data_IF_033940072617
#
_entry.id   IF_033940072617
#
_cell.length_a   1.000
_cell.length_b   1.000
_cell.length_c   1.000
_cell.angle_alpha   90.00
_cell.angle_beta   90.00
_cell.angle_gamma   90.00
#
_symmetry.space_group_name_H-M   'P 1'
#
loop_
_entity.id
_entity.type
_entity.pdbx_description
1 polymer ?
#
# COMPACT_ATOMS: atom_id res chain seq x y z
N UNK A 1 -2.94 7.44 8.83
CA UNK A 1 -2.70 6.52 7.81
C UNK A 1 -1.75 5.73 8.43
N UNK A 2 -2.03 4.44 8.21
CA UNK A 2 -0.65 3.40 8.65
C UNK A 2 -0.82 2.12 8.51
N UNK A 3 0.32 2.03 7.85
CA UNK A 3 1.06 -0.15 7.61
C UNK A 3 1.00 -0.27 8.50
N UNK A 4 0.35 -1.98 7.77
CA UNK A 4 0.43 -2.99 8.76
C UNK A 4 1.41 -3.88 7.77
N UNK A 5 1.87 -5.14 8.23
CA UNK A 5 1.90 -5.81 7.58
C UNK A 5 1.50 -7.30 7.99
N UNK A 6 0.76 -7.97 7.74
CA UNK A 6 -0.20 -9.22 8.10
C UNK A 6 0.68 -10.75 7.70
N UNK A 7 0.29 -11.54 8.37
CA UNK A 7 1.22 -13.28 7.80
C UNK A 7 2.28 -12.94 8.26
N UNK A 8 2.87 -12.00 8.87
CA UNK A 8 4.16 -11.94 9.51
C UNK A 8 5.03 -12.61 10.35
N UNK A 9 3.95 -13.47 10.88
CA UNK A 9 4.12 -14.24 12.13
C UNK A 9 4.93 -16.05 11.13
N UNK A 10 4.12 -16.27 9.95
CA UNK A 10 5.19 -17.06 8.86
C UNK A 10 6.57 -16.76 8.55
N UNK A 11 6.97 -15.18 8.72
CA UNK A 11 8.42 -14.81 8.30
C UNK A 11 9.31 -15.05 9.82
N UNK A 12 10.46 -15.44 9.10
CA UNK A 12 11.59 -15.83 9.83
C UNK A 12 11.84 -14.21 10.49
N UNK A 13 12.78 -13.82 11.60
CA UNK A 13 13.14 -12.39 11.75
C UNK A 13 13.99 -11.93 10.84
N UNK A 14 14.67 -12.27 10.09
CA UNK A 14 15.13 -11.47 9.03
C UNK A 14 14.56 -11.40 7.93
N UNK A 15 13.63 -12.59 7.25
CA UNK A 15 12.83 -12.21 6.38
C UNK A 15 11.78 -10.68 6.62
N UNK A 16 11.42 -10.74 8.28
CA UNK A 16 10.24 -9.59 8.35
C UNK A 16 11.37 -8.52 8.27
N UNK A 17 12.92 -8.24 8.81
CA UNK A 17 13.87 -7.06 8.79
C UNK A 17 14.02 -6.82 7.45
N UNK A 18 13.90 -7.35 6.25
CA UNK A 18 14.14 -7.10 4.92
C UNK A 18 12.81 -6.99 4.45
N UNK A 19 11.45 -7.61 4.81
CA UNK A 19 10.06 -7.09 4.31
C UNK A 19 10.59 -5.77 4.89
N UNK A 20 9.91 -5.03 6.30
CA UNK A 20 9.82 -4.16 6.52
C UNK A 20 10.60 -2.93 6.07
N UNK A 21 11.86 -2.91 5.76
CA UNK A 21 12.82 -2.06 5.44
C UNK A 21 12.41 -2.10 4.04
N UNK A 22 12.02 -2.79 2.78
CA UNK A 22 11.64 -2.79 1.82
C UNK A 22 10.47 -2.14 1.35
N UNK A 23 9.24 -2.48 1.99
CA UNK A 23 8.29 -2.03 1.64
C UNK A 23 8.24 -0.55 2.21
N UNK A 24 9.19 -0.26 3.18
CA UNK A 24 8.91 1.53 3.71
C UNK A 24 10.40 2.35 2.90
N UNK A 25 10.70 1.68 1.53
CA UNK A 25 10.93 2.51 0.73
C UNK A 25 12.74 1.96 0.62
N UNK A 26 13.05 1.80 1.31
CA UNK A 26 14.45 1.13 1.33
C UNK A 26 15.49 0.41 -0.50
N UNK A 27 16.20 1.03 -0.94
CA UNK A 27 16.80 0.23 -1.67
C UNK A 27 17.81 -1.32 -1.21
N UNK A 28 17.81 -2.15 -1.90
CA UNK A 28 18.13 -3.28 -1.58
C UNK A 28 20.10 -3.22 -1.02
N UNK A 29 20.74 -2.33 -1.87
CA UNK A 29 22.31 -2.27 -1.18
C UNK A 29 21.98 -0.78 0.16
N UNK A 30 20.98 -0.41 0.17
CA UNK A 30 20.60 -0.05 1.93
C UNK A 30 20.46 -0.71 2.85
N UNK A 31 19.53 -1.73 2.08
CA UNK A 31 19.41 -2.81 3.40
C UNK A 31 20.40 -3.67 3.65
N UNK A 32 21.29 -4.06 2.62
CA UNK A 32 21.93 -5.21 2.29
C UNK A 32 23.64 -4.17 3.77
N UNK A 33 23.58 -3.15 3.64
CA UNK A 33 24.70 -2.19 4.15
C UNK A 33 24.45 -2.18 5.78
N UNK A 34 22.88 -1.88 6.09
CA UNK A 34 22.13 -2.02 7.81
C UNK A 34 21.99 -3.26 8.00
N UNK A 35 21.69 -4.57 7.10
CA UNK A 35 21.72 -5.79 8.37
C UNK A 35 22.71 -6.36 8.31
N UNK A 36 23.78 -5.78 7.70
CA UNK A 36 25.45 -6.74 7.50
C UNK A 36 25.24 -8.11 6.37
N UNK A 37 24.37 -7.58 5.10
CA UNK A 37 24.34 -8.69 4.20
C UNK A 37 24.64 -8.63 3.42
N UNK A 38 25.39 -9.46 2.43
CA UNK A 38 25.13 -9.41 1.00
C UNK A 38 23.84 -9.21 0.05
N UNK A 39 23.89 -8.24 -0.64
CA UNK A 39 22.69 -7.60 -1.48
C UNK A 39 21.58 -9.00 -2.20
N UNK A 40 22.55 -10.23 -2.44
CA UNK A 40 21.54 -10.79 -2.65
C UNK A 40 20.77 -11.59 -1.86
N UNK A 41 21.75 -12.34 -0.78
CA UNK A 41 20.97 -12.62 0.19
C UNK A 41 19.85 -11.86 0.76
N UNK A 42 19.87 -10.55 0.53
CA UNK A 42 18.10 -9.58 0.71
C UNK A 42 17.17 -9.80 -0.33
N UNK A 43 17.61 -10.36 -1.10
CA UNK A 43 16.68 -10.47 -3.01
C UNK A 43 16.28 -11.97 -2.16
N UNK A 44 17.35 -13.03 -1.93
CA UNK A 44 16.53 -14.23 -1.16
C UNK A 44 15.62 -13.82 -0.05
N UNK A 45 15.92 -13.15 0.59
CA UNK A 45 14.98 -13.13 2.22
C UNK A 45 13.73 -12.55 1.59
N UNK A 46 14.06 -11.86 0.32
CA UNK A 46 12.42 -11.10 0.15
C UNK A 46 11.84 -11.81 -0.62
N UNK A 47 12.30 -12.18 -1.48
CA UNK A 47 11.43 -13.16 -2.72
C UNK A 47 10.76 -14.67 -1.49
N UNK A 48 11.66 -15.11 -0.94
CA UNK A 48 10.96 -16.34 0.33
C UNK A 48 10.16 -15.75 1.29
N UNK A 49 10.11 -14.98 1.74
CA UNK A 49 9.02 -14.00 2.37
C UNK A 49 7.92 -14.02 1.79
N UNK A 50 7.75 -13.31 0.37
CA UNK A 50 6.74 -13.07 -0.55
C UNK A 50 6.02 -14.40 -1.10
N UNK A 51 7.25 -15.62 -1.39
CA UNK A 51 6.54 -16.52 -0.90
C UNK A 51 5.42 -17.62 -0.28
N UNK A 52 5.70 -16.92 1.29
CA UNK A 52 5.23 -17.30 2.79
C UNK A 52 3.63 -16.56 2.31
N UNK A 53 3.36 -15.96 1.67
CA UNK A 53 1.72 -14.87 1.45
C UNK A 53 2.17 -14.15 2.42
N UNK A 54 2.95 -13.01 2.81
CA UNK A 54 2.66 -11.68 3.77
C UNK A 54 1.80 -11.04 2.87
N UNK A 55 0.86 -9.99 3.57
CA UNK A 55 0.35 -8.77 2.93
C UNK A 55 0.90 -7.39 3.66
N UNK A 56 0.66 -6.81 2.75
CA UNK A 56 0.88 -5.28 3.01
C UNK A 56 -0.16 -4.58 2.77
N UNK A 57 -0.94 -3.88 4.44
CA UNK A 57 -1.92 -3.23 4.25
C UNK A 57 -2.17 -1.57 4.61
N UNK A 58 -2.39 -1.29 4.09
CA UNK A 58 -2.38 0.61 4.61
C UNK A 58 -3.83 0.89 4.76
N UNK A 59 -4.18 1.58 6.23
CA UNK A 59 -5.11 1.51 6.56
C UNK A 59 -5.34 2.99 7.00
N UNK A 60 -6.26 3.23 6.25
CA UNK A 60 -6.68 4.67 6.20
C UNK A 60 -8.13 5.19 6.44
N UNK A 61 -8.11 5.82 7.69
CA UNK A 61 -9.40 6.32 8.48
C UNK A 61 -9.99 7.38 7.38
N UNK A 62 -10.92 7.16 6.64
CA UNK A 62 -12.33 8.13 6.04
C UNK A 62 -11.64 7.81 4.83
N UNK A 63 -11.73 9.18 3.82
CA UNK A 63 -10.70 9.20 2.23
C UNK A 63 -10.36 10.55 2.44
N UNK A 64 -8.94 9.99 3.39
CA UNK A 64 -8.23 11.51 2.70
C UNK A 64 -7.10 11.37 1.82
N UNK A 65 -7.37 10.32 0.77
CA UNK A 65 -6.81 10.44 -0.96
C UNK A 65 -7.88 10.50 -1.37
N UNK A 66 -9.12 11.38 -1.26
CA UNK A 66 -10.10 11.36 -2.26
C UNK A 66 -10.31 10.80 -3.43
N UNK A 67 -9.97 9.13 -2.91
CA UNK A 67 -9.98 8.12 -4.50
C UNK A 67 -11.49 7.24 -4.32
N UNK A 68 -12.57 7.87 -3.27
CA UNK A 68 -13.65 7.09 -3.43
C UNK A 68 -14.63 8.32 -3.69
N UNK A 69 -14.24 9.07 -4.12
CA UNK A 69 -15.21 10.20 -4.98
C UNK A 69 -16.93 10.25 -4.40
N UNK A 70 -16.97 11.22 -3.47
CA UNK A 70 -18.05 11.25 -2.40
C UNK A 70 -19.43 11.20 -3.20
N UNK A 71 -19.91 10.03 -2.74
CA UNK A 71 -21.18 9.67 -2.97
C UNK A 71 -21.92 10.40 -1.85
N UNK A 72 -21.76 11.64 -2.67
CA UNK A 72 -22.96 12.48 -1.77
C UNK A 72 -23.36 13.74 -3.32
N UNK A 73 -24.62 13.36 -3.51
CA UNK A 73 -25.30 14.45 -4.34
C UNK A 73 -24.75 14.90 -6.08
N UNK A 74 -25.39 14.22 -6.90
CA UNK A 74 -25.94 14.85 -7.76
C UNK A 74 -27.27 15.23 -7.76
N UNK A 75 -27.58 16.15 -7.17
CA UNK A 75 -28.83 16.88 -6.87
C UNK A 75 -29.03 18.17 -7.83
N UNK A 76 -28.38 17.90 -8.91
CA UNK A 76 -28.43 19.55 -9.52
C UNK A 76 -28.18 20.20 -10.85
N UNK A 77 -28.90 19.55 -11.88
CA UNK A 77 -28.65 19.96 -13.06
C UNK A 77 -30.33 19.66 -13.64
N UNK A 78 -31.32 20.40 -13.17
CA UNK A 78 -32.41 21.31 -13.31
C UNK A 78 -32.51 21.64 -15.01
N UNK A 79 -33.16 20.63 -15.97
CA UNK A 79 -33.36 21.37 -17.49
C UNK A 79 -34.46 22.10 -17.88
N UNK A 80 -34.38 23.34 -17.22
CA UNK A 80 -35.52 24.02 -18.00
C UNK A 80 -35.07 24.69 -19.23
N UNK A 81 -35.04 24.42 -19.91
CA UNK A 81 -35.56 24.58 -21.57
C UNK A 81 -36.63 24.74 -22.16
N UNK A 82 -37.22 26.22 -21.49
CA UNK A 82 -38.45 27.00 -22.56
C UNK A 82 -39.47 26.68 -22.69
N UNK A 83 -40.25 26.92 -21.99
CA UNK A 83 -41.83 26.60 -22.59
C UNK A 83 -41.65 27.70 -24.58
N UNK A 84 -41.94 26.91 -25.47
CA UNK A 84 -42.57 27.98 -26.13
C UNK A 84 -43.58 28.85 -26.68
N UNK A 85 -43.82 30.36 -26.13
CA UNK A 85 -44.67 31.36 -26.33
C UNK A 85 -45.83 31.03 -27.19
N UNK A 86 -46.90 31.13 -27.99
CA UNK A 86 -48.04 30.82 -28.17
C UNK A 86 -47.58 30.99 -30.03
#
# INVERSE_FOLDING_TARGET
MRIEIRGAERLSFRERQVVVLKETGYSTEAIARRLGLAPGTVATLYNRARSKGYEVVIVIDGDPLRVFGGEGEDEDGELTAGEPEA
#
